data_IF_536764254984
#
_entry.id   IF_536764254984
#
_cell.length_a   1.000
_cell.length_b   1.000
_cell.length_c   1.000
_cell.angle_alpha   90.00
_cell.angle_beta   90.00
_cell.angle_gamma   90.00
#
_symmetry.space_group_name_H-M   'P 1'
#
loop_
_entity.id
_entity.type
_entity.pdbx_description
1 polymer ?
#
# COMPACT_ATOMS: atom_id res chain seq x y z
N UNK A 1 57.24 -18.66 1.05
CA UNK A 1 56.52 -19.66 1.89
C UNK A 1 55.07 -19.64 2.64
N UNK A 2 54.41 -20.02 1.54
CA UNK A 2 52.83 -20.35 1.94
C UNK A 2 52.19 -20.91 2.71
N UNK A 3 52.69 -21.16 4.28
CA UNK A 3 51.99 -22.25 5.03
C UNK A 3 50.36 -21.46 5.57
N UNK A 4 49.53 -22.94 5.11
CA UNK A 4 48.98 -23.14 5.44
C UNK A 4 47.98 -23.07 6.84
N UNK A 5 46.85 -22.79 7.05
CA UNK A 5 45.86 -21.88 8.28
C UNK A 5 46.52 -23.38 9.42
N UNK A 6 46.36 -24.47 9.06
CA UNK A 6 47.35 -25.57 10.20
C UNK A 6 48.53 -25.48 10.42
N UNK A 7 49.34 -24.99 9.85
CA UNK A 7 50.62 -25.39 9.91
C UNK A 7 51.11 -23.85 10.62
N UNK A 8 50.29 -22.73 10.34
CA UNK A 8 50.42 -21.31 11.25
C UNK A 8 49.58 -21.80 12.37
N UNK A 9 48.78 -22.39 13.03
CA UNK A 9 48.18 -22.29 14.26
C UNK A 9 49.01 -23.44 14.77
N UNK A 10 49.57 -24.61 14.63
CA UNK A 10 50.45 -25.33 15.00
C UNK A 10 51.50 -24.89 15.47
N UNK A 11 52.22 -23.92 14.94
CA UNK A 11 53.21 -22.82 15.20
C UNK A 11 53.01 -22.11 16.30
N UNK A 12 51.75 -21.23 16.55
CA UNK A 12 51.04 -20.17 17.70
C UNK A 12 50.83 -21.09 19.22
N UNK A 13 50.76 -22.34 18.79
CA UNK A 13 50.53 -23.25 20.08
C UNK A 13 52.23 -23.53 20.28
N UNK A 14 52.51 -23.90 19.33
CA UNK A 14 54.23 -24.46 19.65
C UNK A 14 54.58 -23.44 20.67
N UNK A 15 54.22 -22.09 19.90
CA UNK A 15 55.72 -21.15 20.92
C UNK A 15 54.58 -20.46 22.12
N UNK A 16 53.63 -21.20 22.38
CA UNK A 16 52.93 -21.13 24.12
C UNK A 16 51.98 -19.95 24.27
N UNK A 17 51.27 -19.63 22.83
CA UNK A 17 49.96 -18.92 22.54
C UNK A 17 48.88 -19.77 23.19
N UNK A 18 48.01 -18.75 23.67
CA UNK A 18 46.86 -19.78 24.49
C UNK A 18 45.87 -20.16 23.18
N UNK A 19 44.89 -21.24 23.27
CA UNK A 19 43.86 -21.67 22.29
C UNK A 19 42.91 -20.87 22.50
N UNK A 20 42.70 -20.00 23.79
CA UNK A 20 41.60 -19.89 24.33
C UNK A 20 41.54 -18.32 24.30
N UNK A 21 42.97 -17.78 23.81
CA UNK A 21 43.24 -16.15 23.77
C UNK A 21 42.76 -16.11 22.40
N UNK A 22 42.49 -16.57 20.98
CA UNK A 22 42.13 -16.90 20.00
C UNK A 22 40.59 -16.08 19.72
N UNK A 23 40.34 -14.52 19.84
CA UNK A 23 39.59 -13.99 19.49
C UNK A 23 39.32 -13.53 18.33
N UNK A 24 37.84 -14.42 18.10
CA UNK A 24 36.92 -14.72 17.17
C UNK A 24 36.82 -13.08 16.36
N UNK A 25 37.75 -12.06 16.11
CA UNK A 25 37.59 -11.00 15.92
C UNK A 25 37.35 -10.58 14.71
N UNK A 26 37.02 -11.29 13.95
CA UNK A 26 35.98 -11.08 12.37
C UNK A 26 35.55 -12.04 12.34
N UNK A 27 34.29 -12.09 12.62
CA UNK A 27 32.91 -12.97 12.04
C UNK A 27 33.18 -13.13 10.72
N UNK A 28 33.32 -14.24 9.95
CA UNK A 28 33.55 -14.45 8.59
C UNK A 28 32.08 -14.00 7.88
N UNK A 29 32.79 -13.89 6.48
CA UNK A 29 31.74 -13.10 6.21
C UNK A 29 30.64 -13.81 5.79
N UNK A 30 30.48 -15.43 5.74
CA UNK A 30 30.16 -16.16 5.69
C UNK A 30 29.19 -16.20 6.97
N UNK A 31 29.49 -16.57 7.83
CA UNK A 31 28.89 -16.58 9.15
C UNK A 31 27.66 -15.05 9.74
N UNK A 32 28.52 -14.45 9.31
CA UNK A 32 27.11 -12.71 9.71
C UNK A 32 26.52 -13.14 8.65
N UNK A 33 26.43 -13.19 7.30
CA UNK A 33 25.24 -13.91 6.49
C UNK A 33 24.50 -14.52 7.33
N UNK A 34 25.13 -15.47 7.60
CA UNK A 34 23.61 -16.55 7.95
C UNK A 34 23.31 -16.33 9.21
N UNK A 35 23.66 -15.05 10.13
CA UNK A 35 23.14 -14.75 11.33
C UNK A 35 22.27 -13.97 11.13
N UNK A 36 22.44 -12.73 9.84
CA UNK A 36 21.41 -12.21 9.20
C UNK A 36 20.30 -12.28 8.57
N UNK A 37 20.79 -13.13 7.56
CA UNK A 37 19.52 -14.39 7.54
C UNK A 37 18.45 -14.37 8.65
N UNK A 38 18.96 -15.58 9.76
CA UNK A 38 18.21 -16.03 10.63
C UNK A 38 17.36 -14.83 11.43
N UNK A 39 18.42 -13.51 11.75
CA UNK A 39 17.51 -12.47 12.43
C UNK A 39 16.07 -11.80 11.59
N UNK A 40 16.51 -12.11 10.04
CA UNK A 40 15.76 -11.22 9.17
C UNK A 40 14.33 -12.64 9.22
N UNK A 41 14.50 -13.58 9.32
CA UNK A 41 13.50 -15.06 9.42
C UNK A 41 12.76 -14.26 10.79
N UNK A 42 13.45 -14.40 11.90
CA UNK A 42 12.70 -14.16 13.06
C UNK A 42 11.71 -12.82 13.21
N UNK A 43 12.44 -11.41 12.70
CA UNK A 43 11.71 -10.46 12.36
C UNK A 43 10.11 -11.10 11.34
N UNK A 44 10.35 -11.57 10.55
CA UNK A 44 9.30 -11.53 9.36
C UNK A 44 8.43 -12.41 10.00
N UNK A 45 8.91 -13.61 10.64
CA UNK A 45 7.72 -14.13 11.53
C UNK A 45 6.73 -13.99 12.67
N UNK A 46 7.41 -12.64 13.25
CA UNK A 46 7.00 -12.12 14.01
C UNK A 46 6.11 -11.12 13.96
N UNK A 47 6.56 -10.50 12.81
CA UNK A 47 5.71 -9.54 12.15
C UNK A 47 4.88 -10.12 11.30
N UNK A 48 4.60 -11.53 10.77
CA UNK A 48 3.07 -12.10 10.84
C UNK A 48 2.68 -12.27 11.56
N UNK A 49 3.02 -13.00 13.08
CA UNK A 49 2.05 -12.81 14.19
C UNK A 49 1.26 -12.05 14.63
N UNK A 50 2.31 -10.85 14.65
CA UNK A 50 1.21 -9.73 15.06
C UNK A 50 0.04 -9.01 14.37
N UNK A 51 0.17 -9.27 12.78
CA UNK A 51 -0.55 -9.15 11.45
C UNK A 51 -1.67 -10.33 12.04
N UNK A 52 -1.54 -11.37 12.15
CA UNK A 52 -2.53 -12.60 12.54
C UNK A 52 -3.56 -11.90 13.57
N UNK A 53 -3.00 -12.31 14.92
CA UNK A 53 -3.68 -11.00 15.60
C UNK A 53 -4.02 -9.86 15.66
N UNK A 54 -3.72 -9.18 14.97
CA UNK A 54 -4.57 -7.88 15.05
C UNK A 54 -5.66 -8.25 13.95
N UNK A 55 -5.53 -8.97 12.76
CA UNK A 55 -6.94 -9.81 12.32
C UNK A 55 -7.63 -10.72 12.77
N UNK A 56 -7.00 -11.30 13.86
CA UNK A 56 -8.05 -12.42 14.55
C UNK A 56 -9.23 -11.30 15.40
N UNK A 57 -8.92 -10.01 15.77
CA UNK A 57 -9.96 -9.04 16.62
C UNK A 57 -11.09 -8.46 15.26
N UNK A 58 -12.33 -8.92 14.66
CA UNK A 58 -13.04 -8.55 13.76
C UNK A 58 -13.69 -7.27 14.04
N UNK A 59 -13.58 -7.00 14.82
CA UNK A 59 -14.36 -5.79 15.76
C UNK A 59 -13.22 -4.46 15.38
N UNK A 60 -12.14 -4.83 15.68
CA UNK A 60 -11.08 -3.81 15.54
C UNK A 60 -10.61 -3.95 14.11
N UNK A 61 -10.85 -4.79 13.10
CA UNK A 61 -10.52 -4.65 11.62
C UNK A 61 -11.66 -4.05 11.03
N UNK A 62 -12.71 -3.98 11.69
CA UNK A 62 -13.89 -3.43 11.12
C UNK A 62 -13.92 -1.87 11.53
N UNK A 63 -13.55 -1.52 12.70
CA UNK A 63 -13.39 -0.26 12.89
C UNK A 63 -12.06 0.49 12.28
N UNK A 64 -11.24 -0.24 11.67
CA UNK A 64 -9.86 0.02 10.88
C UNK A 64 -10.45 0.31 9.50
N UNK A 65 -11.29 -0.42 9.43
CA UNK A 65 -11.93 0.05 7.70
C UNK A 65 -12.73 0.80 7.48
N UNK A 66 -13.57 1.23 8.66
CA UNK A 66 -14.48 2.41 8.47
C UNK A 66 -13.39 3.17 8.69
N UNK A 67 -12.60 3.65 9.87
CA UNK A 67 -11.75 4.97 9.84
C UNK A 67 -11.26 5.34 9.03
N UNK A 68 -10.20 4.05 7.72
CA UNK A 68 -9.68 4.50 6.95
C UNK A 68 -10.51 5.16 5.49
N UNK A 69 -11.62 4.20 5.44
CA UNK A 69 -12.33 4.95 4.40
C UNK A 69 -13.05 6.41 4.65
N UNK A 70 -13.40 6.77 5.90
CA UNK A 70 -13.96 7.99 6.29
C UNK A 70 -12.92 8.88 6.39
N UNK A 71 -11.78 8.63 6.48
CA UNK A 71 -10.54 9.67 6.21
C UNK A 71 -9.61 10.06 5.09
N UNK A 72 -10.37 8.67 3.50
CA UNK A 72 -9.99 8.95 2.62
C UNK A 72 -10.48 8.87 1.21
N UNK A 73 -11.89 9.13 1.88
CA UNK A 73 -13.22 9.03 0.66
C UNK A 73 -14.20 10.72 0.88
N UNK A 74 -13.53 11.25 -0.55
CA UNK A 74 -14.40 12.17 0.18
C UNK A 74 -15.85 12.20 -0.64
N UNK A 75 -16.30 10.91 -0.82
CA UNK A 75 -17.94 10.91 -1.10
C UNK A 75 -18.29 9.82 0.07
N UNK A 76 -18.14 10.40 1.05
CA UNK A 76 -19.05 9.45 2.17
C UNK A 76 -20.56 10.31 2.33
N UNK A 77 -21.42 9.59 2.84
CA UNK A 77 -22.44 10.07 2.74
C UNK A 77 -22.75 11.66 3.41
N UNK A 78 -21.93 11.96 4.44
CA UNK A 78 -21.94 13.19 5.29
C UNK A 78 -21.08 14.16 4.15
N UNK A 79 -20.46 14.01 3.87
CA UNK A 79 -19.41 14.71 2.71
C UNK A 79 -20.59 15.10 1.47
N UNK A 80 -21.42 13.88 0.64
CA UNK A 80 -21.86 14.02 -0.25
C UNK A 80 -23.14 14.86 -0.14
N UNK A 81 -23.99 14.47 0.99
CA UNK A 81 -25.42 15.61 1.29
C UNK A 81 -25.19 16.60 1.24
N UNK A 82 -24.24 17.77 1.08
CA UNK A 82 -23.98 19.30 1.03
C UNK A 82 -24.02 19.43 -0.78
N UNK A 83 -23.18 18.32 -1.30
CA UNK A 83 -23.27 18.34 -2.75
C UNK A 83 -24.98 18.23 -3.50
N UNK A 84 -25.13 17.16 -3.30
CA UNK A 84 -26.72 17.15 -3.73
C UNK A 84 -27.73 17.33 -3.54
N UNK A 85 -27.62 18.43 -2.51
CA UNK A 85 -28.61 19.45 -1.85
C UNK A 85 -28.22 21.07 -2.54
N UNK A 86 -26.65 21.33 -3.16
CA UNK A 86 -26.43 22.01 -3.92
C UNK A 86 -27.13 21.89 -5.46
N UNK A 87 -26.73 20.84 -5.67
CA UNK A 87 -27.00 19.92 -7.07
C UNK A 87 -28.73 20.11 -7.71
N UNK A 88 -29.36 19.56 -6.39
CA UNK A 88 -31.32 19.80 -6.17
C UNK A 88 -31.43 21.38 -6.72
N UNK A 89 -30.41 22.44 -5.93
CA UNK A 89 -31.01 23.87 -5.67
C UNK A 89 -30.52 24.60 -6.74
N UNK A 90 -29.94 24.28 -7.53
CA UNK A 90 -29.22 24.35 -9.29
C UNK A 90 -28.71 23.42 -10.17
N UNK A 91 -29.90 23.11 -10.46
CA UNK A 91 -29.95 21.70 -11.30
C UNK A 91 -29.04 22.36 -12.97
N UNK A 92 -27.97 22.06 -12.75
CA UNK A 92 -27.43 21.90 -14.22
C UNK A 92 -26.99 20.23 -14.62
N UNK A 93 -27.88 20.33 -15.71
CA UNK A 93 -27.55 19.14 -16.39
C UNK A 93 -26.21 19.15 -17.61
N UNK A 94 -25.88 18.11 -17.96
CA UNK A 94 -24.79 18.33 -18.99
C UNK A 94 -25.56 17.59 -20.02
N UNK A 95 -25.60 18.43 -21.01
CA UNK A 95 -26.15 17.27 -22.72
C UNK A 95 -24.68 16.64 -22.90
N UNK A 96 -24.87 15.27 -22.58
CA UNK A 96 -23.80 14.46 -22.37
C UNK A 96 -24.39 13.38 -22.87
N UNK A 97 -24.35 12.65 -24.08
CA UNK A 97 -24.44 11.51 -24.46
C UNK A 97 -24.48 10.24 -23.41
N UNK A 98 -25.16 9.41 -23.56
CA UNK A 98 -25.27 8.46 -22.35
C UNK A 98 -24.04 7.81 -21.88
N UNK A 99 -23.33 7.85 -23.60
CA UNK A 99 -22.30 6.77 -23.38
C UNK A 99 -20.69 7.91 -22.93
N UNK A 100 -20.81 9.16 -22.29
CA UNK A 100 -19.76 9.72 -22.20
C UNK A 100 -19.94 9.93 -20.55
N UNK A 101 -21.22 10.10 -19.61
CA UNK A 101 -21.87 10.44 -18.30
C UNK A 101 -20.18 9.81 -17.20
N UNK A 102 -19.93 10.93 -17.07
CA UNK A 102 -18.72 10.43 -16.17
C UNK A 102 -18.84 11.46 -14.77
N UNK A 103 -18.92 10.38 -13.60
CA UNK A 103 -19.70 11.43 -12.24
C UNK A 103 -18.65 12.40 -11.69
N UNK A 104 -17.43 12.10 -12.00
CA UNK A 104 -16.05 13.26 -11.60
C UNK A 104 -16.12 13.96 -12.97
N UNK A 105 -16.79 14.39 -13.97
CA UNK A 105 -16.79 15.02 -15.40
C UNK A 105 -17.88 15.64 -15.67
N UNK A 106 -17.95 17.17 -14.63
CA UNK A 106 -19.14 17.75 -15.18
C UNK A 106 -19.20 18.35 -17.00
N UNK A 107 -17.98 18.13 -17.45
CA UNK A 107 -17.87 19.00 -18.58
C UNK A 107 -17.62 17.81 -19.47
N UNK A 108 -17.85 16.68 -20.40
CA UNK A 108 -17.43 15.63 -20.93
C UNK A 108 -17.25 16.18 -22.95
N UNK A 109 -17.76 17.56 -22.84
CA UNK A 109 -17.51 17.97 -24.47
C UNK A 109 -16.43 18.37 -24.35
N UNK A 110 -15.01 17.62 -25.56
CA UNK A 110 -14.13 18.21 -25.86
C UNK A 110 -14.23 19.47 -26.79
N UNK A 111 -13.47 20.41 -26.58
CA UNK A 111 -13.21 21.69 -27.30
C UNK A 111 -12.73 21.33 -28.18
N UNK A 112 -10.77 20.82 -28.49
CA UNK A 112 -9.97 20.34 -29.21
C UNK A 112 -9.62 18.57 -29.04
N UNK A 113 -10.60 17.78 -29.22
CA UNK A 113 -10.62 16.56 -29.63
C UNK A 113 -10.27 15.71 -28.52
N UNK A 114 -9.80 14.30 -28.81
CA UNK A 114 -10.17 13.04 -27.90
C UNK A 114 -8.80 13.11 -26.33
N UNK A 115 -7.77 13.86 -26.96
CA UNK A 115 -6.76 13.85 -26.20
C UNK A 115 -7.11 14.94 -24.71
N UNK A 116 -7.69 16.07 -24.90
CA UNK A 116 -8.31 16.55 -24.03
C UNK A 116 -9.36 15.48 -22.95
N UNK A 117 -10.24 14.92 -23.52
CA UNK A 117 -11.15 13.96 -22.92
C UNK A 117 -10.14 12.72 -22.02
N UNK A 118 -9.33 12.24 -22.45
CA UNK A 118 -8.58 11.65 -21.20
C UNK A 118 -7.56 12.56 -20.39
N UNK A 119 -6.88 13.47 -20.89
CA UNK A 119 -6.48 14.52 -19.75
C UNK A 119 -7.33 14.59 -18.64
N UNK A 120 -8.97 15.31 -19.24
CA UNK A 120 -9.89 15.78 -17.98
C UNK A 120 -10.29 14.31 -17.12
N UNK A 121 -10.04 13.47 -17.99
CA UNK A 121 -10.40 11.97 -17.25
C UNK A 121 -9.26 11.60 -16.20
N UNK A 122 -7.78 11.75 -16.20
CA UNK A 122 -6.69 11.65 -15.76
C UNK A 122 -6.43 12.70 -14.49
N UNK A 123 -6.97 13.98 -14.92
CA UNK A 123 -6.57 14.74 -13.62
C UNK A 123 -7.90 14.53 -12.74
N UNK A 124 -8.88 14.65 -13.30
CA UNK A 124 -10.04 14.20 -12.17
C UNK A 124 -10.27 12.98 -10.97
N UNK A 125 -9.56 11.91 -12.07
CA UNK A 125 -9.55 10.47 -11.28
C UNK A 125 -8.07 10.90 -10.47
N UNK A 126 -7.32 11.62 -10.87
CA UNK A 126 -6.07 11.34 -9.94
C UNK A 126 -6.38 11.42 -8.14
N UNK A 127 -7.16 12.83 -7.78
CA UNK A 127 -7.04 12.80 -6.38
C UNK A 127 -7.99 11.46 -5.95
N UNK A 128 -8.94 10.83 -6.46
CA UNK A 128 -9.94 9.76 -5.69
C UNK A 128 -9.10 8.59 -5.93
N UNK A 129 -8.18 8.54 -6.98
CA UNK A 129 -7.53 7.43 -6.93
C UNK A 129 -6.18 6.85 -6.10
N UNK A 130 -6.01 8.44 -5.84
CA UNK A 130 -5.09 9.02 -4.27
C UNK A 130 -5.58 8.43 -3.17
N UNK A 131 -6.93 8.84 -2.70
CA UNK A 131 -7.62 8.19 -1.92
C UNK A 131 -8.04 6.72 -2.03
N UNK A 132 -7.81 5.98 -2.97
CA UNK A 132 -7.90 4.75 -2.80
C UNK A 132 -6.26 4.09 -2.58
N UNK A 133 -5.63 4.18 -2.92
CA UNK A 133 -4.35 3.97 -2.60
C UNK A 133 -3.91 4.74 -0.79
N UNK A 134 -3.84 5.97 -0.62
CA UNK A 134 -4.06 6.02 0.77
C UNK A 134 -5.07 4.72 2.02
N UNK A 135 -6.48 5.21 1.11
CA UNK A 135 -7.15 3.42 2.05
C UNK A 135 -6.44 2.29 2.00
N UNK A 136 -6.50 1.72 1.10
CA UNK A 136 -5.14 0.52 1.11
C UNK A 136 -4.17 0.49 1.86
N UNK A 137 -3.34 1.50 2.44
CA UNK A 137 -2.59 1.47 3.17
C UNK A 137 -2.52 1.83 4.47
N UNK A 138 -4.24 2.08 4.79
CA UNK A 138 -4.25 2.26 6.38
C UNK A 138 -5.03 0.89 6.31
N UNK A 139 -5.13 0.11 5.09
CA UNK A 139 -5.71 -1.42 6.16
C UNK A 139 -4.62 -2.40 6.73
N UNK A 140 -5.24 -3.02 7.83
CA UNK A 140 -4.61 -4.19 8.74
C UNK A 140 -3.80 -4.70 7.54
N UNK A 141 -2.21 -5.25 7.57
CA UNK A 141 -1.86 -5.86 7.17
C UNK A 141 -1.97 -5.86 5.62
N UNK A 142 -1.97 -4.61 5.20
CA UNK A 142 -1.74 -4.11 3.72
C UNK A 142 -0.10 -3.99 3.52
N UNK A 143 0.51 -3.35 4.56
CA UNK A 143 1.71 -2.50 4.36
C UNK A 143 2.93 -3.73 4.19
N UNK A 144 2.23 -4.76 4.94
CA UNK A 144 3.65 -6.11 5.13
C UNK A 144 3.34 -6.95 4.08
N UNK A 145 2.74 -6.74 2.86
CA UNK A 145 2.66 -7.59 1.93
C UNK A 145 3.89 -7.23 0.74
N UNK A 146 4.43 -8.01 -0.05
CA UNK A 146 5.48 -7.70 -1.00
C UNK A 146 5.40 -6.26 -1.33
N UNK A 147 5.67 -5.34 -2.20
CA UNK A 147 6.09 -4.09 -2.86
C UNK A 147 5.13 -4.14 -3.82
N UNK A 148 5.41 -5.44 -4.83
CA UNK A 148 4.93 -6.34 -5.89
C UNK A 148 3.28 -6.38 -6.06
N UNK A 149 3.44 -7.17 -4.96
CA UNK A 149 1.76 -7.37 -4.19
C UNK A 149 0.67 -6.21 -4.04
N UNK A 150 1.35 -5.29 -3.49
CA UNK A 150 0.41 -4.16 -3.59
C UNK A 150 0.19 -3.37 -4.38
N UNK A 151 1.23 -3.18 -5.49
CA UNK A 151 0.85 -2.22 -6.65
C UNK A 151 -0.05 -3.56 -7.60
N UNK A 152 -0.23 -4.54 -7.41
CA UNK A 152 -1.35 -5.85 -7.82
C UNK A 152 -1.95 -5.76 -7.58
N UNK A 153 -2.66 -5.49 -6.52
CA UNK A 153 -3.75 -5.46 -5.44
C UNK A 153 -4.41 -4.37 -6.45
N UNK A 154 -4.15 -2.89 -6.16
CA UNK A 154 -3.87 -1.54 -6.28
C UNK A 154 -4.34 -1.80 -7.53
N UNK A 155 -3.85 -2.25 -8.78
CA UNK A 155 -4.21 -2.26 -10.48
C UNK A 155 -5.49 -2.29 -10.82
N UNK A 156 -5.60 -4.02 -9.95
CA UNK A 156 -6.62 -5.15 -10.02
C UNK A 156 -8.40 -4.28 -9.37
N UNK A 157 -8.22 -3.42 -7.67
CA UNK A 157 -8.93 -3.59 -6.97
C UNK A 157 -9.41 -1.54 -7.09
N UNK A 158 -8.71 -0.87 -7.80
CA UNK A 158 -8.93 0.82 -7.96
C UNK A 158 -10.33 1.05 -8.14
N UNK A 159 -10.90 0.74 -9.33
CA UNK A 159 -11.97 1.14 -9.81
C UNK A 159 -13.27 0.86 -9.46
N UNK A 160 -12.86 -0.97 -9.06
CA UNK A 160 -14.14 -1.08 -8.50
C UNK A 160 -14.61 -0.56 -6.92
N UNK A 161 -13.65 -0.11 -5.97
CA UNK A 161 -13.28 0.66 -4.62
C UNK A 161 -14.33 2.02 -5.06
N UNK A 162 -13.39 2.98 -6.18
CA UNK A 162 -13.93 3.73 -6.62
C UNK A 162 -15.70 4.02 -7.17
N UNK A 163 -15.91 2.85 -7.62
CA UNK A 163 -17.38 2.78 -8.29
C UNK A 163 -18.70 2.73 -7.26
N UNK A 164 -18.17 1.69 -6.39
CA UNK A 164 -18.70 1.82 -4.81
C UNK A 164 -18.39 2.86 -4.03
N UNK A 165 -17.63 4.17 -3.62
CA UNK A 165 -17.33 5.19 -3.41
C UNK A 165 -18.55 6.29 -3.79
N UNK A 166 -18.58 6.31 -5.11
CA UNK A 166 -19.23 6.68 -6.09
C UNK A 166 -20.60 6.68 -6.23
N UNK A 167 -21.27 4.96 -5.64
CA UNK A 167 -22.48 4.98 -5.81
C UNK A 167 -22.98 5.92 -4.79
N UNK A 168 -22.53 6.86 -3.63
CA UNK A 168 -22.97 7.00 -2.58
C UNK A 168 -23.37 8.70 -3.46
N UNK A 169 -23.03 9.21 -4.41
CA UNK A 169 -23.25 10.12 -5.22
C UNK A 169 -24.59 9.75 -5.91
N UNK A 170 -24.97 8.44 -6.35
CA UNK A 170 -26.08 8.51 -6.80
C UNK A 170 -27.74 8.89 -6.32
N UNK A 171 -28.31 9.66 -7.05
CA UNK A 171 -29.55 9.86 -6.40
C UNK A 171 -31.15 9.47 -7.06
N UNK A 172 -31.46 8.43 -6.42
CA UNK A 172 -32.73 8.29 -7.23
C UNK A 172 -33.78 8.35 -7.17
N UNK A 173 -33.92 9.87 -6.72
CA UNK A 173 -35.22 10.74 -6.95
C UNK A 173 -35.26 11.61 -8.16
N UNK A 174 -33.87 11.61 -8.83
CA UNK A 174 -34.05 12.46 -10.23
C UNK A 174 -33.78 11.60 -11.44
#
# INVERSE_FOLDING_TARGET
RNRCQYCRLKKCIAVGMSRDAVRFGRVPKREKAKILAAMQSVNARSQERAVLAELEDDTRVTAAIIRAHMDTCDFTRDKVAPMLQQARAHPSYTQCPPTLACPLNPRPVPLHGQQELVQDFSERFSPAIRGVVEFAKRLPGFQQLPQEDQVTLLKAGVFEVLLVRLAAMFDART
#
